data_IF_927708670250
#
_entry.id   IF_927708670250
#
_cell.length_a   1.000
_cell.length_b   1.000
_cell.length_c   1.000
_cell.angle_alpha   90.00
_cell.angle_beta   90.00
_cell.angle_gamma   90.00
#
_symmetry.space_group_name_H-M   'P 1'
#
loop_
_entity.id
_entity.type
_entity.pdbx_description
1 polymer ?
#
# COMPACT_ATOMS: atom_id res chain seq x y z
N UNK A 1 26.31 -37.72 -23.12
CA UNK A 1 25.73 -36.55 -24.09
C UNK A 1 26.96 -36.84 -24.97
N UNK A 2 26.33 -36.52 -26.47
CA UNK A 2 27.68 -36.88 -27.31
C UNK A 2 27.81 -38.09 -27.84
N UNK A 3 27.31 -39.18 -27.70
CA UNK A 3 27.93 -40.24 -28.85
C UNK A 3 26.86 -40.58 -29.61
N UNK A 4 25.79 -39.70 -29.86
CA UNK A 4 25.64 -39.97 -31.39
C UNK A 4 25.81 -38.17 -32.04
N UNK A 5 26.30 -38.40 -32.90
CA UNK A 5 26.73 -37.27 -34.51
C UNK A 5 26.44 -37.89 -35.63
N UNK A 6 26.17 -36.78 -36.36
CA UNK A 6 26.11 -36.67 -37.50
C UNK A 6 27.11 -37.24 -38.70
N UNK A 7 27.31 -38.57 -38.69
CA UNK A 7 28.37 -38.76 -39.47
C UNK A 7 28.47 -37.96 -41.34
N UNK A 8 27.21 -38.35 -41.45
CA UNK A 8 26.52 -37.43 -43.27
C UNK A 8 26.79 -35.95 -43.14
N UNK A 9 27.15 -35.16 -44.31
CA UNK A 9 26.79 -33.74 -44.41
C UNK A 9 25.21 -33.34 -43.97
N UNK A 10 24.41 -34.20 -44.27
CA UNK A 10 23.16 -33.75 -44.60
C UNK A 10 22.40 -33.89 -42.62
N UNK A 11 23.07 -35.12 -42.20
CA UNK A 11 22.78 -34.79 -40.66
C UNK A 11 23.53 -34.01 -39.69
N UNK A 12 24.89 -33.36 -40.35
CA UNK A 12 25.76 -32.43 -39.61
C UNK A 12 24.51 -31.16 -39.51
N UNK A 13 24.60 -30.69 -40.94
CA UNK A 13 23.30 -29.78 -40.89
C UNK A 13 22.06 -29.77 -40.13
N UNK A 14 21.79 -30.72 -39.89
CA UNK A 14 20.45 -30.98 -38.99
C UNK A 14 20.61 -30.43 -37.75
N UNK A 15 22.02 -31.34 -37.31
CA UNK A 15 22.41 -30.93 -35.50
C UNK A 15 22.13 -29.65 -35.30
N UNK A 16 22.89 -28.64 -36.53
CA UNK A 16 23.30 -27.60 -36.49
C UNK A 16 22.26 -26.53 -35.86
N UNK A 17 20.96 -27.31 -37.34
CA UNK A 17 19.73 -26.07 -37.13
C UNK A 17 18.88 -26.58 -35.98
N UNK A 18 19.29 -28.07 -35.21
CA UNK A 18 18.24 -28.37 -34.16
C UNK A 18 19.37 -27.59 -33.02
N UNK A 19 20.31 -27.27 -32.77
CA UNK A 19 21.12 -26.36 -31.28
C UNK A 19 20.77 -25.17 -31.49
N UNK A 20 20.49 -24.68 -32.74
CA UNK A 20 19.68 -22.96 -32.96
C UNK A 20 18.03 -22.97 -32.67
N UNK A 21 17.55 -23.69 -33.06
CA UNK A 21 16.29 -24.81 -32.29
C UNK A 21 16.37 -24.32 -30.37
N UNK A 22 17.41 -25.49 -30.53
CA UNK A 22 17.02 -25.13 -29.20
C UNK A 22 17.84 -24.10 -28.18
N UNK A 23 18.82 -23.46 -28.97
CA UNK A 23 19.01 -22.22 -28.47
C UNK A 23 17.90 -21.56 -28.41
N UNK A 24 17.16 -21.42 -29.12
CA UNK A 24 15.74 -20.26 -29.55
C UNK A 24 15.10 -20.41 -28.35
N UNK A 25 14.35 -21.97 -28.15
CA UNK A 25 13.32 -22.15 -27.41
C UNK A 25 13.96 -22.06 -25.72
N UNK A 26 15.59 -22.50 -25.52
CA UNK A 26 16.12 -22.34 -24.07
C UNK A 26 16.05 -20.64 -23.88
N UNK A 27 16.53 -19.62 -24.60
CA UNK A 27 15.81 -18.59 -24.63
C UNK A 27 14.65 -17.64 -24.28
N UNK A 28 13.87 -18.24 -24.94
CA UNK A 28 12.40 -17.75 -24.84
C UNK A 28 11.91 -18.17 -23.23
N UNK A 29 12.19 -19.42 -22.78
CA UNK A 29 12.02 -19.97 -21.52
C UNK A 29 12.85 -19.23 -20.80
N UNK A 30 13.74 -18.85 -21.05
CA UNK A 30 14.52 -18.20 -19.77
C UNK A 30 14.14 -16.49 -19.86
N UNK A 31 13.33 -16.15 -20.71
CA UNK A 31 12.87 -14.56 -20.74
C UNK A 31 11.67 -14.93 -20.23
N UNK A 32 10.81 -15.60 -20.19
CA UNK A 32 9.25 -16.07 -19.24
C UNK A 32 9.88 -16.29 -17.50
N UNK A 33 11.03 -17.40 -17.44
CA UNK A 33 11.36 -17.25 -16.03
C UNK A 33 11.90 -15.88 -15.67
N UNK A 34 12.33 -15.04 -16.01
CA UNK A 34 12.98 -14.04 -15.72
C UNK A 34 11.20 -12.63 -15.56
N UNK A 35 11.02 -12.70 -16.39
CA UNK A 35 9.69 -11.96 -16.58
C UNK A 35 8.86 -12.33 -15.05
N UNK A 36 8.97 -13.71 -14.87
CA UNK A 36 7.65 -14.04 -13.70
C UNK A 36 8.51 -14.16 -12.45
N UNK A 37 9.90 -13.65 -12.23
CA UNK A 37 10.71 -13.14 -11.24
C UNK A 37 10.84 -11.77 -10.85
N UNK A 38 10.86 -11.22 -11.79
CA UNK A 38 10.18 -9.54 -12.22
C UNK A 38 9.01 -9.39 -11.66
N UNK A 39 7.72 -9.72 -12.77
CA UNK A 39 6.32 -9.55 -11.85
C UNK A 39 6.02 -10.20 -10.46
N UNK A 40 6.68 -11.29 -9.71
CA UNK A 40 7.11 -11.00 -8.12
C UNK A 40 7.17 -9.79 -7.44
N UNK A 41 8.56 -9.42 -8.07
CA UNK A 41 8.74 -8.02 -7.13
C UNK A 41 8.03 -6.51 -8.14
N UNK A 42 7.48 -7.09 -8.67
CA UNK A 42 7.54 -5.06 -9.27
C UNK A 42 6.90 -4.37 -8.10
N UNK A 43 5.72 -4.83 -6.93
CA UNK A 43 5.17 -3.75 -6.17
C UNK A 43 6.55 -3.23 -5.42
N UNK A 44 7.90 -3.99 -4.62
CA UNK A 44 8.44 -3.61 -4.24
C UNK A 44 9.61 -3.36 -4.87
N UNK A 45 9.78 -3.50 -6.31
CA UNK A 45 10.59 -2.36 -7.49
C UNK A 45 10.26 -1.67 -7.65
N UNK A 46 8.96 -1.18 -7.52
CA UNK A 46 8.25 0.83 -8.16
C UNK A 46 8.51 0.96 -6.64
N UNK A 47 8.24 1.17 -5.33
CA UNK A 47 8.39 1.06 -4.22
C UNK A 47 9.76 1.88 -3.88
N UNK A 48 10.93 0.96 -4.39
CA UNK A 48 12.66 0.70 -4.49
C UNK A 48 12.48 2.19 -5.72
N UNK A 49 12.10 1.88 -6.83
CA UNK A 49 12.76 3.58 -7.93
C UNK A 49 11.84 4.54 -7.00
N UNK A 50 10.79 4.46 -6.43
CA UNK A 50 9.90 5.89 -5.87
C UNK A 50 10.77 6.13 -4.84
N UNK A 51 11.30 5.50 -4.11
CA UNK A 51 12.07 6.16 -2.79
C UNK A 51 13.63 6.29 -3.26
N UNK A 52 13.85 5.90 -4.37
CA UNK A 52 15.22 6.15 -5.35
C UNK A 52 15.03 7.75 -5.88
N UNK A 53 14.02 7.99 -6.31
CA UNK A 53 14.26 9.06 -7.15
C UNK A 53 13.76 10.23 -5.83
N UNK A 54 13.81 10.34 -4.90
CA UNK A 54 13.24 11.30 -3.71
C UNK A 54 14.68 11.31 -3.08
N UNK A 55 15.63 9.92 -2.79
CA UNK A 55 17.35 10.64 -2.54
C UNK A 55 17.14 10.74 -3.20
N UNK A 56 17.71 10.83 -4.69
CA UNK A 56 18.54 11.60 -5.45
C UNK A 56 18.21 12.83 -5.65
N UNK A 57 17.28 13.31 -5.60
CA UNK A 57 16.53 14.67 -5.22
C UNK A 57 17.35 15.39 -4.31
N UNK A 58 17.12 14.56 -2.83
CA UNK A 58 17.51 15.38 -1.75
C UNK A 58 19.08 15.39 -1.74
N UNK A 59 19.63 14.74 -2.61
CA UNK A 59 21.19 14.71 -2.62
C UNK A 59 21.77 15.91 -3.60
N UNK A 60 20.78 16.04 -4.67
CA UNK A 60 21.22 17.20 -5.42
C UNK A 60 20.56 18.56 -4.89
N UNK A 61 20.28 18.66 -3.91
CA UNK A 61 19.63 19.72 -2.84
C UNK A 61 20.80 19.67 -1.69
N UNK A 62 21.15 19.03 -1.81
CA UNK A 62 22.74 19.29 -0.19
C UNK A 62 22.08 18.94 1.09
N UNK A 63 21.03 18.03 1.20
CA UNK A 63 20.30 18.13 2.49
C UNK A 63 20.88 17.50 3.50
N UNK A 64 21.00 18.13 4.34
CA UNK A 64 21.22 16.91 5.27
C UNK A 64 21.06 15.73 6.11
N UNK A 65 22.03 15.05 6.40
CA UNK A 65 21.52 13.37 6.23
C UNK A 65 20.58 12.86 7.53
N UNK A 66 20.29 14.11 8.04
CA UNK A 66 19.74 13.82 9.21
C UNK A 66 17.97 13.62 9.25
N UNK A 67 17.93 14.90 7.54
CA UNK A 67 16.62 15.55 7.50
C UNK A 67 15.85 14.52 6.15
N UNK A 68 17.02 13.97 5.49
CA UNK A 68 16.89 12.94 4.58
C UNK A 68 16.26 11.76 4.97
N UNK A 69 16.55 11.19 5.86
CA UNK A 69 16.50 10.24 6.77
C UNK A 69 15.19 10.17 7.55
N UNK A 70 14.51 11.60 7.07
CA UNK A 70 12.93 11.26 8.07
C UNK A 70 12.41 11.97 6.76
N UNK A 71 12.91 12.59 6.20
CA UNK A 71 11.86 12.42 4.49
C UNK A 71 11.50 10.99 3.89
N UNK A 72 12.68 10.32 3.55
CA UNK A 72 13.10 9.46 3.35
C UNK A 72 11.42 7.98 4.29
N UNK A 73 11.92 8.49 5.52
CA UNK A 73 10.80 7.28 5.84
C UNK A 73 9.31 7.48 5.97
N UNK A 74 9.02 8.96 6.05
CA UNK A 74 7.88 9.64 6.11
C UNK A 74 7.26 9.05 5.02
N UNK A 75 8.21 9.09 3.53
CA UNK A 75 7.81 8.26 1.89
C UNK A 75 7.62 7.29 1.98
N UNK A 76 8.46 6.36 2.55
CA UNK A 76 8.37 5.07 2.75
C UNK A 76 7.08 4.48 3.03
N UNK A 77 6.64 5.17 4.48
CA UNK A 77 4.89 5.14 5.33
C UNK A 77 4.00 5.43 4.20
N UNK A 78 4.30 6.92 3.33
CA UNK A 78 3.13 7.08 2.89
C UNK A 78 2.81 6.16 1.69
N UNK A 79 3.49 5.49 1.11
CA UNK A 79 3.62 4.60 -0.42
C UNK A 79 3.01 3.33 0.23
N UNK A 80 3.91 3.00 1.07
CA UNK A 80 3.04 1.66 1.87
C UNK A 80 1.34 1.60 2.17
N UNK A 81 1.60 2.71 2.86
CA UNK A 81 -0.38 3.16 3.14
C UNK A 81 -0.79 3.39 1.86
N UNK A 82 -0.49 3.99 0.83
CA UNK A 82 -0.97 4.36 -0.51
C UNK A 82 -1.55 3.11 -0.98
N UNK A 83 -0.69 2.35 -1.05
CA UNK A 83 -0.28 0.93 -2.12
C UNK A 83 -1.64 0.06 -1.46
N UNK A 84 -1.62 -0.05 -0.26
CA UNK A 84 -2.71 -0.87 0.53
C UNK A 84 -4.01 -0.24 0.30
N UNK A 85 -4.34 0.91 0.85
CA UNK A 85 -5.53 1.71 0.29
C UNK A 85 -6.03 1.47 -1.15
N UNK A 86 -5.25 1.57 -2.41
CA UNK A 86 -5.70 1.33 -3.63
C UNK A 86 -5.94 -0.11 -4.28
N UNK A 87 -5.25 -1.05 -3.84
CA UNK A 87 -5.42 -2.47 -3.28
C UNK A 87 -6.82 -2.72 -2.95
N UNK A 88 -7.50 -2.16 -1.81
CA UNK A 88 -8.65 -2.09 -0.80
C UNK A 88 -9.05 -1.45 -2.41
N UNK A 89 -9.28 -0.80 -2.48
CA UNK A 89 -10.78 0.06 -3.10
C UNK A 89 -10.39 -0.63 -4.91
N UNK A 90 -9.46 -0.88 -5.23
CA UNK A 90 -9.35 -2.00 -6.49
C UNK A 90 -10.30 -3.03 -6.30
N UNK A 91 -10.31 -3.74 -5.19
CA UNK A 91 -10.98 -4.95 -4.55
C UNK A 91 -12.41 -4.57 -3.97
N UNK A 92 -12.65 -3.65 -3.80
CA UNK A 92 -14.10 -2.76 -3.50
C UNK A 92 -14.34 -2.57 -4.97
N UNK A 93 -14.49 -2.03 -5.81
CA UNK A 93 -14.78 -1.68 -7.39
C UNK A 93 -15.08 -2.95 -8.11
N UNK A 94 -14.07 -3.97 -7.63
CA UNK A 94 -14.68 -5.66 -8.76
C UNK A 94 -15.46 -5.95 -7.79
N UNK A 95 -15.97 -6.12 -6.77
CA UNK A 95 -17.20 -6.61 -5.84
C UNK A 95 -18.94 -5.59 -6.07
N UNK A 96 -19.33 -6.61 -6.66
CA UNK A 96 -20.46 -6.14 -6.21
C UNK A 96 -20.95 -5.17 -5.10
N UNK A 97 -22.06 -3.83 -5.40
CA UNK A 97 -22.60 -3.31 -3.90
C UNK A 97 -23.34 -4.07 -2.84
N UNK A 98 -23.96 -5.62 -3.43
CA UNK A 98 -24.51 -6.23 -2.24
C UNK A 98 -22.96 -6.85 -0.98
N UNK A 99 -22.11 -7.59 -2.31
CA UNK A 99 -21.06 -8.05 -1.30
C UNK A 99 -20.22 -6.77 -0.80
N UNK A 100 -20.03 -5.62 -1.21
CA UNK A 100 -19.16 -4.71 -0.80
C UNK A 100 -19.34 -4.01 0.74
N UNK A 101 -20.94 -4.02 0.69
CA UNK A 101 -20.99 -3.46 2.10
C UNK A 101 -20.81 -4.36 3.07
N UNK A 102 -20.81 -5.56 2.95
CA UNK A 102 -20.55 -6.85 3.71
C UNK A 102 -19.15 -6.94 4.19
N UNK A 103 -18.22 -6.81 3.40
CA UNK A 103 -16.67 -6.79 3.23
C UNK A 103 -16.58 -5.56 3.80
N UNK A 104 -16.90 -4.46 3.74
CA UNK A 104 -16.44 -3.22 3.95
C UNK A 104 -17.13 -3.32 6.26
N UNK A 105 -18.19 -4.02 6.25
CA UNK A 105 -18.76 -3.90 7.84
C UNK A 105 -17.76 -4.61 8.31
N UNK A 106 -17.20 -6.09 7.62
CA UNK A 106 -16.43 -7.01 8.48
C UNK A 106 -14.93 -6.91 8.46
N UNK A 107 -15.07 -6.02 7.93
CA UNK A 107 -13.33 -5.20 7.70
C UNK A 107 -13.03 -4.56 8.96
N UNK A 108 -14.12 -3.57 9.08
CA UNK A 108 -13.72 -2.56 9.76
C UNK A 108 -14.70 -2.77 11.19
N UNK A 109 -15.75 -3.84 11.09
CA UNK A 109 -16.27 -3.72 12.76
C UNK A 109 -15.46 -3.60 13.60
N UNK A 110 -14.42 -4.52 13.84
CA UNK A 110 -13.63 -4.14 15.08
C UNK A 110 -13.45 -2.37 15.75
N UNK A 111 -12.95 -2.04 14.43
CA UNK A 111 -12.33 -0.57 14.69
C UNK A 111 -13.90 0.60 15.11
N UNK A 112 -14.91 0.53 14.16
CA UNK A 112 -16.31 0.89 14.55
C UNK A 112 -16.83 0.35 15.80
N UNK A 113 -16.74 -0.53 16.32
CA UNK A 113 -17.09 -0.92 17.76
C UNK A 113 -16.26 -0.59 18.62
N UNK A 114 -15.12 -0.28 18.60
CA UNK A 114 -14.49 -0.05 19.51
C UNK A 114 -14.89 1.81 20.10
N UNK A 115 -15.50 2.42 18.94
CA UNK A 115 -15.97 3.87 19.25
C UNK A 115 -17.29 3.85 20.03
N UNK A 116 -17.33 4.55 20.90
CA UNK A 116 -18.45 4.67 22.34
C UNK A 116 -19.94 5.05 21.67
N UNK A 117 -19.45 6.14 20.26
CA UNK A 117 -20.76 6.58 19.75
C UNK A 117 -21.63 5.91 18.74
N UNK A 118 -20.89 5.02 18.19
CA UNK A 118 -21.48 3.65 17.71
C UNK A 118 -22.11 2.95 18.03
N UNK A 119 -21.72 2.36 19.14
CA UNK A 119 -22.09 1.26 19.95
C UNK A 119 -24.05 2.33 20.50
N UNK A 120 -23.81 3.18 21.03
CA UNK A 120 -24.62 3.92 21.32
C UNK A 120 -26.28 3.78 20.38
N UNK A 121 -25.82 3.43 19.26
CA UNK A 121 -27.06 3.44 18.22
C UNK A 121 -27.72 1.80 17.90
N UNK A 122 -28.84 1.77 18.31
CA UNK A 122 -29.74 0.76 18.74
C UNK A 122 -30.66 0.45 17.43
N UNK A 123 -30.55 0.84 16.21
CA UNK A 123 -31.43 0.59 15.06
C UNK A 123 -31.23 -0.40 14.38
N UNK A 124 -32.48 -1.27 14.14
CA UNK A 124 -32.18 -2.41 12.59
C UNK A 124 -31.56 -1.90 11.80
N UNK A 125 -31.37 -0.86 11.53
CA UNK A 125 -30.80 -0.09 9.97
C UNK A 125 -28.85 0.52 10.20
N UNK A 126 -28.63 0.06 11.85
CA UNK A 126 -27.05 0.11 12.28
C UNK A 126 -26.02 -0.24 11.37
N UNK A 127 -26.39 -1.27 10.98
CA UNK A 127 -25.35 -1.38 9.80
C UNK A 127 -25.54 -0.87 8.10
N UNK A 128 -26.61 -0.42 8.01
CA UNK A 128 -26.77 0.66 6.42
C UNK A 128 -26.08 1.92 6.87
N UNK A 129 -26.42 1.84 7.86
CA UNK A 129 -25.70 3.42 8.27
C UNK A 129 -24.23 3.45 8.48
N UNK A 130 -23.73 2.69 9.14
CA UNK A 130 -22.13 2.25 9.66
C UNK A 130 -21.51 2.27 8.02
N UNK A 131 -21.96 1.71 6.81
CA UNK A 131 -21.39 1.40 5.35
C UNK A 131 -21.49 2.94 4.91
N UNK A 132 -22.10 3.95 5.28
CA UNK A 132 -23.12 4.85 4.71
C UNK A 132 -21.96 5.85 4.95
N UNK A 133 -21.76 6.11 6.45
CA UNK A 133 -20.76 6.39 7.37
C UNK A 133 -19.65 6.37 6.54
N UNK A 134 -18.75 5.24 6.70
CA UNK A 134 -17.53 4.60 5.89
C UNK A 134 -17.16 5.14 4.98
N UNK A 135 -18.61 5.38 4.12
CA UNK A 135 -17.95 5.14 2.57
C UNK A 135 -17.54 6.99 2.34
N UNK A 136 -18.06 7.89 3.11
CA UNK A 136 -18.39 9.23 3.64
C UNK A 136 -16.91 9.77 4.46
N UNK A 137 -15.74 8.67 4.87
CA UNK A 137 -15.00 8.70 5.71
C UNK A 137 -13.64 8.71 4.85
N UNK A 138 -12.68 9.86 5.08
CA UNK A 138 -11.44 10.26 4.35
C UNK A 138 -10.53 9.72 5.47
N UNK A 139 -9.49 8.79 4.66
CA UNK A 139 -8.33 8.63 5.72
C UNK A 139 -7.22 9.52 5.02
N UNK A 140 -6.81 10.29 6.34
CA UNK A 140 -5.77 11.11 6.27
C UNK A 140 -4.50 10.73 7.45
N UNK A 141 -3.30 11.07 6.61
CA UNK A 141 -2.44 10.58 7.42
C UNK A 141 -1.26 11.78 7.51
N UNK A 142 -0.68 12.12 9.01
CA UNK A 142 -0.23 13.42 9.46
C UNK A 142 0.99 12.84 9.74
N UNK A 143 2.10 13.77 9.66
CA UNK A 143 3.68 13.48 9.81
C UNK A 143 3.66 14.08 11.50
N UNK A 144 5.00 13.14 11.75
CA UNK A 144 5.01 13.83 13.17
C UNK A 144 5.53 15.25 13.59
N UNK A 145 4.48 15.59 14.76
CA UNK A 145 4.30 17.08 15.40
C UNK A 145 4.03 17.87 14.34
N UNK A 146 2.87 17.69 13.29
CA UNK A 146 2.20 18.18 12.46
C UNK A 146 0.87 18.67 13.15
N UNK A 147 0.31 19.79 12.99
CA UNK A 147 -0.89 20.00 13.82
C UNK A 147 -2.10 19.12 13.42
N UNK A 148 -3.13 18.38 13.80
CA UNK A 148 -4.06 17.69 12.95
C UNK A 148 -5.34 18.32 13.39
N UNK A 149 -5.67 18.98 13.94
CA UNK A 149 -6.65 19.41 14.31
C UNK A 149 -6.47 21.14 14.93
N UNK A 150 -7.16 22.03 14.80
CA UNK A 150 -7.07 23.60 14.96
C UNK A 150 -8.44 23.60 15.57
N UNK A 151 -8.77 24.86 16.49
CA UNK A 151 -9.34 25.35 16.99
C UNK A 151 -11.14 26.38 15.69
N UNK A 152 -10.48 26.22 14.90
CA UNK A 152 -11.16 25.87 13.18
C UNK A 152 -11.92 25.00 12.54
N UNK A 153 -11.39 24.04 12.65
CA UNK A 153 -11.88 22.57 12.04
C UNK A 153 -13.51 21.93 12.93
N UNK A 154 -14.44 21.63 11.85
CA UNK A 154 -15.34 21.10 12.83
C UNK A 154 -15.64 19.60 12.10
N UNK A 155 -14.62 18.82 11.58
CA UNK A 155 -14.46 17.76 11.50
C UNK A 155 -14.52 17.10 12.63
N UNK A 156 -14.91 15.62 12.73
CA UNK A 156 -15.20 14.67 13.77
C UNK A 156 -13.80 13.19 12.99
N UNK A 157 -12.58 13.38 13.89
CA UNK A 157 -11.91 12.83 13.78
C UNK A 157 -11.78 11.21 14.38
N UNK A 158 -11.26 10.12 13.87
CA UNK A 158 -11.05 9.00 14.70
C UNK A 158 -9.94 8.65 14.51
N UNK A 159 -8.92 8.21 15.93
CA UNK A 159 -7.77 7.70 15.52
C UNK A 159 -7.70 6.29 15.23
N UNK A 160 -7.14 5.75 14.00
CA UNK A 160 -7.20 4.36 13.35
C UNK A 160 -6.23 3.92 14.14
N UNK A 161 -4.77 4.36 13.95
CA UNK A 161 -3.33 4.18 14.35
C UNK A 161 -2.10 5.69 14.47
N UNK A 162 -1.63 5.44 15.34
CA UNK A 162 -0.31 6.57 15.79
C UNK A 162 -1.33 6.55 17.24
N UNK A 163 -0.88 7.90 17.71
CA UNK A 163 -0.60 8.62 18.58
C UNK A 163 -0.92 10.23 18.58
N UNK A 164 -1.86 11.10 19.15
CA UNK A 164 -2.01 12.00 18.90
C UNK A 164 -2.16 12.84 20.24
N UNK A 165 -1.14 13.81 20.57
CA UNK A 165 -1.10 14.62 21.71
C UNK A 165 -2.13 15.94 21.63
N UNK A 166 -2.67 16.29 22.55
CA UNK A 166 -3.64 17.72 22.87
C UNK A 166 -2.28 18.09 23.33
N UNK A 167 -2.74 19.16 22.97
CA UNK A 167 -1.39 20.64 23.52
C UNK A 167 -2.32 21.91 24.14
N UNK A 168 -2.61 22.48 24.55
CA UNK A 168 -3.48 23.83 25.01
C UNK A 168 -2.41 24.56 25.78
N UNK A 169 -2.42 25.91 25.07
CA UNK A 169 -1.16 27.06 25.28
C UNK A 169 -0.46 26.36 26.03
N UNK A 170 0.07 25.85 24.92
CA UNK A 170 1.32 25.21 24.97
C UNK A 170 2.20 24.04 26.14
N UNK A 171 1.24 23.77 26.86
CA UNK A 171 0.70 22.82 27.87
C UNK A 171 0.29 21.30 27.13
N UNK A 172 0.97 19.81 27.18
CA UNK A 172 0.33 19.08 27.55
C UNK A 172 -0.96 18.53 28.27
N UNK A 173 -2.05 18.41 27.81
CA UNK A 173 -2.89 18.08 28.06
C UNK A 173 -3.31 16.60 28.34
N UNK A 174 -3.59 15.82 27.20
CA UNK A 174 -3.87 14.36 26.95
C UNK A 174 -3.35 13.84 25.79
N UNK A 175 -3.12 12.60 25.73
CA UNK A 175 -2.72 11.81 24.61
C UNK A 175 -3.52 10.75 24.32
N UNK A 176 -4.15 10.85 22.96
CA UNK A 176 -5.06 10.25 22.64
C UNK A 176 -4.30 8.61 21.84
N UNK A 177 -5.30 7.61 21.72
CA UNK A 177 -4.56 6.17 21.44
C UNK A 177 -5.72 5.85 20.08
N UNK A 178 -5.09 4.99 19.75
CA UNK A 178 -6.66 4.15 18.28
C UNK A 178 -7.64 3.50 19.27
N UNK A 179 -8.31 4.35 18.68
CA UNK A 179 -10.08 3.69 18.73
C UNK A 179 -10.37 4.98 19.65
N UNK A 180 -9.51 6.31 20.43
CA UNK A 180 -10.13 7.20 20.82
C UNK A 180 -10.48 8.57 19.47
N UNK A 181 -11.51 9.45 19.74
CA UNK A 181 -11.82 10.16 18.30
C UNK A 181 -12.11 11.67 19.47
N UNK A 182 -12.20 12.71 18.32
CA UNK A 182 -12.15 14.07 18.65
C UNK A 182 -12.43 14.89 17.34
N UNK A 183 -12.86 16.54 17.87
CA UNK A 183 -13.68 17.13 17.31
C UNK A 183 -15.61 17.48 17.12
N UNK A 184 -15.82 18.31 17.44
CA UNK A 184 -17.60 18.57 17.22
C UNK A 184 -17.18 20.18 16.73
#
# INVERSE_FOLDING_TARGET
FGDISGDNAAERIFCVALFYCGVLIFGTLLAEVQDAVQRINLNSRERENEIGSIVEYLREEDVPHAVEKKIVRWADFMIRTKQVQEARNRTLQLTPANLHNHLVLFLQHDLLMQIPMFQSIRDCSKENLLVDLWSHMTTKLYAAFVPVATSRHTDLYIIVSGTVILVRDNEFVSTFHPGDYFGE
#
